data_IF_833996116183
#
_entry.id   IF_833996116183
#
_cell.length_a   1.000
_cell.length_b   1.000
_cell.length_c   1.000
_cell.angle_alpha   90.00
_cell.angle_beta   90.00
_cell.angle_gamma   90.00
#
_symmetry.space_group_name_H-M   'P 1'
#
loop_
_entity.id
_entity.type
_entity.pdbx_description
1 polymer ?
#
# COMPACT_ATOMS: atom_id res chain seq x y z
N UNK A 1 -2.46 -6.62 -27.24
CA UNK A 1 -2.41 -7.23 -26.00
C UNK A 1 -3.72 -6.88 -25.86
N UNK A 2 -5.15 -7.12 -25.41
CA UNK A 2 -6.19 -6.64 -25.16
C UNK A 2 -6.00 -6.32 -23.42
N UNK A 3 -6.29 -4.47 -23.42
CA UNK A 3 -6.25 -3.53 -22.48
C UNK A 3 -7.58 -4.33 -22.01
N UNK A 4 -7.32 -4.40 -20.84
CA UNK A 4 -9.00 -4.73 -20.34
C UNK A 4 -9.58 -3.49 -19.63
N UNK A 5 -10.55 -3.18 -19.93
CA UNK A 5 -11.22 -1.54 -19.99
C UNK A 5 -12.22 -1.28 -18.39
N UNK A 6 -11.81 -2.53 -17.57
CA UNK A 6 -12.57 -2.44 -16.19
C UNK A 6 -11.78 -2.25 -15.33
N UNK A 7 -10.15 -1.72 -15.68
CA UNK A 7 -9.23 -0.79 -14.37
C UNK A 7 -9.14 0.89 -14.49
N UNK A 8 -9.40 1.26 -13.24
CA UNK A 8 -8.83 2.64 -13.01
C UNK A 8 -7.47 3.18 -12.28
N UNK A 9 -6.17 3.17 -12.96
CA UNK A 9 -4.91 3.17 -12.01
C UNK A 9 -5.44 5.01 -11.74
N UNK A 10 -5.22 5.19 -9.87
CA UNK A 10 -4.76 6.39 -9.13
C UNK A 10 -3.70 6.43 -8.74
N UNK A 11 -2.93 7.45 -9.32
CA UNK A 11 -1.55 7.57 -8.89
C UNK A 11 -2.19 8.97 -7.45
N UNK A 12 -1.66 8.80 -6.61
CA UNK A 12 -1.78 9.87 -5.28
C UNK A 12 -0.06 10.03 -5.43
N UNK A 13 0.03 11.66 -5.14
CA UNK A 13 1.28 11.58 -5.27
C UNK A 13 2.00 12.87 -5.60
N UNK A 14 3.41 13.31 -5.57
CA UNK A 14 3.90 14.16 -6.58
C UNK A 14 5.57 14.09 -6.70
N UNK A 15 5.76 14.11 -7.49
CA UNK A 15 7.60 14.27 -8.13
C UNK A 15 7.61 14.73 -8.92
N UNK A 16 9.08 14.26 -9.68
CA UNK A 16 9.87 14.79 -10.40
C UNK A 16 9.26 14.54 -11.93
N UNK A 17 8.92 13.18 -11.92
CA UNK A 17 8.52 12.38 -12.92
C UNK A 17 7.25 12.27 -13.40
N UNK A 18 6.32 13.37 -12.79
CA UNK A 18 4.87 12.88 -13.01
C UNK A 18 4.47 13.72 -14.52
N UNK A 19 4.99 14.37 -15.35
CA UNK A 19 5.30 15.38 -16.37
C UNK A 19 5.64 14.00 -17.84
N UNK A 20 6.80 13.22 -16.83
CA UNK A 20 6.66 11.86 -18.25
C UNK A 20 5.73 11.34 -18.05
N UNK A 21 5.41 10.60 -16.71
CA UNK A 21 4.55 9.34 -16.53
C UNK A 21 3.06 10.40 -17.38
N UNK A 22 2.64 11.12 -17.29
CA UNK A 22 1.36 12.22 -18.15
C UNK A 22 1.49 11.84 -19.56
N UNK A 23 3.07 12.59 -20.19
CA UNK A 23 3.15 11.78 -21.42
C UNK A 23 2.82 10.48 -22.27
N UNK A 24 3.35 9.34 -20.97
CA UNK A 24 3.21 8.35 -21.19
C UNK A 24 1.63 7.89 -21.16
N UNK A 25 0.98 8.40 -20.32
CA UNK A 25 -0.40 8.21 -20.35
C UNK A 25 -1.03 8.68 -21.89
N UNK A 26 -0.91 9.90 -22.40
CA UNK A 26 -1.14 10.07 -23.53
C UNK A 26 -0.93 9.24 -24.51
N UNK A 27 0.86 8.64 -24.84
CA UNK A 27 1.23 8.44 -25.73
C UNK A 27 0.68 6.57 -25.96
N UNK A 28 0.02 6.33 -24.90
CA UNK A 28 -0.93 4.89 -24.85
C UNK A 28 -1.96 4.95 -24.99
N UNK A 29 -2.61 6.09 -24.92
CA UNK A 29 -4.24 6.55 -25.22
C UNK A 29 -4.86 5.66 -23.75
N UNK A 30 -4.26 6.26 -22.53
CA UNK A 30 -5.19 5.47 -20.99
C UNK A 30 -5.65 6.73 -20.47
N UNK A 31 -5.56 7.92 -21.02
CA UNK A 31 -6.36 9.06 -20.34
C UNK A 31 -7.83 8.55 -19.44
N UNK A 32 -8.20 8.25 -19.71
CA UNK A 32 -9.61 7.05 -19.35
C UNK A 32 -9.52 6.13 -18.20
N UNK A 33 -8.22 5.91 -17.99
CA UNK A 33 -7.92 4.74 -17.22
C UNK A 33 -6.81 5.40 -16.26
N UNK A 34 -6.17 6.35 -15.70
CA UNK A 34 -5.04 6.60 -15.16
C UNK A 34 -5.57 8.15 -14.79
N UNK A 35 -5.63 8.25 -14.01
CA UNK A 35 -5.90 9.61 -12.99
C UNK A 35 -4.17 10.15 -11.98
N UNK A 36 -4.29 11.34 -11.82
CA UNK A 36 -3.41 11.78 -11.03
C UNK A 36 -4.36 12.94 -10.05
N UNK A 37 -4.18 12.43 -8.86
CA UNK A 37 -4.15 13.30 -7.73
C UNK A 37 -3.78 14.29 -7.07
N UNK A 38 -2.42 14.29 -7.52
CA UNK A 38 -1.85 15.06 -6.65
C UNK A 38 -1.36 14.90 -5.65
N UNK A 39 -0.72 15.87 -4.28
CA UNK A 39 -0.45 15.89 -3.09
C UNK A 39 -1.85 15.84 -2.47
N UNK A 40 -2.56 14.58 -1.83
CA UNK A 40 -3.73 14.70 -0.57
C UNK A 40 -3.30 14.42 0.53
N UNK A 41 -4.14 15.55 1.57
CA UNK A 41 -3.89 15.41 2.53
C UNK A 41 -5.18 14.18 3.85
N UNK A 42 -6.43 14.15 2.76
CA UNK A 42 -6.62 12.74 2.89
C UNK A 42 -7.24 11.10 2.37
N UNK A 43 -5.63 10.90 2.38
CA UNK A 43 -5.31 10.23 1.95
C UNK A 43 -5.58 8.44 2.63
N UNK A 44 -5.99 8.42 3.81
CA UNK A 44 -6.54 7.84 4.56
C UNK A 44 -8.28 7.33 4.53
N UNK A 45 -8.64 8.62 3.75
CA UNK A 45 -10.01 8.49 3.37
C UNK A 45 -10.16 8.26 1.68
N UNK A 46 -9.50 8.22 1.11
CA UNK A 46 -9.45 7.56 -0.12
C UNK A 46 -8.67 6.05 -0.43
N UNK A 47 -8.27 5.80 0.61
CA UNK A 47 -7.79 4.17 0.50
C UNK A 47 -9.25 3.26 0.99
N UNK A 48 -10.08 3.70 1.45
CA UNK A 48 -11.16 3.10 1.43
C UNK A 48 -12.11 3.40 0.17
N UNK A 49 -11.70 3.49 -0.64
CA UNK A 49 -12.70 3.66 -2.04
C UNK A 49 -11.69 2.86 -3.30
N UNK A 50 -10.52 2.17 -2.87
CA UNK A 50 -10.32 1.35 -3.66
C UNK A 50 -9.98 -0.40 -3.63
N UNK A 51 -10.27 -0.82 -4.55
CA UNK A 51 -10.20 -2.35 -4.36
C UNK A 51 -8.33 -2.72 -4.32
N UNK A 52 -7.36 -2.57 -4.51
CA UNK A 52 -6.37 -3.25 -3.89
C UNK A 52 -5.42 -1.53 -4.56
N UNK A 53 -4.27 -1.68 -3.41
CA UNK A 53 -3.20 -0.95 -3.39
C UNK A 53 -2.17 -1.64 -4.42
N UNK A 54 -1.65 -0.92 -5.19
CA UNK A 54 0.02 -1.24 -5.92
C UNK A 54 1.54 -0.42 -5.26
N UNK A 55 2.47 -1.36 -4.92
CA UNK A 55 3.71 -0.79 -4.81
C UNK A 55 4.89 -1.34 -5.46
N UNK A 56 5.48 -0.47 -6.39
CA UNK A 56 6.54 -1.18 -7.03
C UNK A 56 7.68 -0.49 -6.83
N UNK A 57 8.03 -0.18 -5.59
CA UNK A 57 9.21 0.11 -4.74
C UNK A 57 10.41 -0.95 -5.01
N UNK A 58 11.49 0.14 -5.89
CA UNK A 58 12.89 -1.00 -5.64
C UNK A 58 13.36 -1.58 -4.34
N UNK A 59 13.14 -0.13 -3.57
CA UNK A 59 13.64 -0.37 -1.89
C UNK A 59 13.16 0.18 -0.91
N UNK A 60 12.45 -0.04 0.01
CA UNK A 60 12.08 0.77 1.01
C UNK A 60 12.13 0.49 2.38
N UNK A 61 12.72 1.52 3.44
CA UNK A 61 12.93 1.08 4.95
C UNK A 61 11.53 0.19 5.26
N UNK A 62 10.66 0.65 5.60
CA UNK A 62 9.54 0.39 6.37
C UNK A 62 8.32 -0.32 5.19
N UNK A 63 7.83 0.86 4.35
CA UNK A 63 6.71 0.68 3.49
C UNK A 63 5.42 1.30 3.83
N UNK A 64 5.68 2.29 4.78
CA UNK A 64 4.18 3.01 5.70
C UNK A 64 3.38 3.04 4.75
N UNK A 65 2.93 3.52 3.81
CA UNK A 65 1.94 3.78 2.63
C UNK A 65 1.27 2.36 2.75
N UNK A 66 2.28 0.60 2.84
CA UNK A 66 1.50 -0.62 3.15
C UNK A 66 0.62 -0.84 4.13
N UNK A 67 1.47 -0.01 5.03
CA UNK A 67 0.49 -0.22 6.30
C UNK A 67 -0.89 0.58 6.49
N UNK A 68 -0.81 2.15 6.03
CA UNK A 68 -1.78 2.22 6.11
C UNK A 68 -2.79 2.04 5.16
N UNK A 69 -2.64 0.76 3.99
CA UNK A 69 -3.30 0.75 2.95
C UNK A 69 -4.33 -0.42 3.65
N UNK A 70 -3.26 -1.78 4.61
CA UNK A 70 -3.46 -2.55 5.57
C UNK A 70 -4.42 -1.93 6.57
N UNK A 71 -4.16 -0.78 6.85
CA UNK A 71 -5.19 -0.41 8.27
C UNK A 71 -6.81 -0.08 8.37
N UNK A 72 -6.60 0.46 6.76
CA UNK A 72 -7.97 0.60 5.62
C UNK A 72 -8.53 -0.81 5.25
N UNK A 73 -8.01 -1.54 5.70
CA UNK A 73 -8.30 -3.08 5.24
C UNK A 73 -8.19 -3.29 3.51
N UNK A 74 -7.40 -2.39 2.95
CA UNK A 74 -7.08 -2.18 1.51
C UNK A 74 -6.11 -3.54 0.90
N UNK A 75 -6.59 -4.31 0.51
CA UNK A 75 -5.47 -5.58 -0.10
C UNK A 75 -4.44 -4.38 -1.17
N UNK A 76 -3.28 -5.67 -0.65
CA UNK A 76 -2.17 -5.02 -1.41
C UNK A 76 -0.85 -5.61 -2.41
N UNK A 77 -0.34 -5.27 -3.35
CA UNK A 77 0.25 -6.29 -4.41
C UNK A 77 1.35 -4.93 -4.41
N UNK A 78 2.29 -5.97 -3.50
CA UNK A 78 3.80 -5.05 -3.05
C UNK A 78 5.07 -5.86 -3.95
N UNK A 79 5.90 -4.58 -4.12
CA UNK A 79 7.09 -5.80 -4.91
C UNK A 79 7.76 -6.40 -3.63
N UNK A 80 8.96 -7.40 -3.82
CA UNK A 80 9.83 -7.84 -3.30
C UNK A 80 10.69 -6.57 -2.51
N UNK A 81 10.89 -5.90 -3.09
CA UNK A 81 11.86 -4.57 -2.49
C UNK A 81 10.89 -3.93 -1.30
N UNK A 82 10.08 -4.30 -0.65
CA UNK A 82 8.96 -3.97 0.03
C UNK A 82 9.88 -4.80 1.81
N UNK A 83 10.12 -4.63 2.50
CA UNK A 83 10.30 -5.36 3.73
C UNK A 83 9.12 -6.35 4.41
N UNK A 84 9.04 -7.31 4.91
CA UNK A 84 7.88 -8.07 4.95
C UNK A 84 7.90 -7.88 6.84
N UNK A 85 8.13 -7.08 7.28
CA UNK A 85 7.70 -6.30 8.45
C UNK A 85 6.54 -5.20 8.16
N UNK A 86 6.25 -5.03 6.82
CA UNK A 86 5.08 -3.96 6.37
C UNK A 86 3.77 -4.87 5.96
N UNK A 87 4.15 -6.27 6.24
CA UNK A 87 2.85 -7.33 6.64
C UNK A 87 2.35 -7.38 7.77
N UNK A 88 1.04 -6.71 8.15
CA UNK A 88 0.62 -7.07 9.17
C UNK A 88 0.21 -8.20 9.17
N UNK A 89 0.31 -9.11 8.52
CA UNK A 89 -0.55 -10.56 8.82
C UNK A 89 -1.94 -10.88 8.35
N UNK A 90 -2.63 -9.99 8.55
CA UNK A 90 -3.75 -9.97 7.57
C UNK A 90 -4.31 -10.81 6.72
N UNK A 91 -3.48 -11.36 5.84
CA UNK A 91 -3.41 -12.42 4.80
C UNK A 91 -4.13 -10.72 3.29
N UNK A 92 -3.65 -9.57 3.23
CA UNK A 92 -3.95 -8.73 2.56
C UNK A 92 -2.89 -8.34 1.67
N UNK A 93 -1.29 -8.79 1.93
CA UNK A 93 -0.55 -8.40 1.01
C UNK A 93 0.53 -9.97 -0.04
N UNK A 94 0.27 -9.30 -1.06
CA UNK A 94 1.06 -10.44 -2.38
C UNK A 94 2.26 -9.96 -2.69
N UNK A 95 3.18 -10.56 -2.49
CA UNK A 95 4.54 -10.09 -2.95
C UNK A 95 4.98 -10.41 -4.54
N UNK A 96 5.68 -9.70 -5.23
CA UNK A 96 6.12 -10.17 -6.33
C UNK A 96 7.07 -8.95 -6.67
N UNK A 97 7.96 -10.15 -7.40
CA UNK A 97 9.36 -9.23 -8.24
C UNK A 97 9.24 -8.43 -8.94
N UNK A 98 10.16 -7.70 -8.98
CA UNK A 98 9.74 -6.79 -10.02
C UNK A 98 10.16 -7.08 -11.74
N UNK A 99 11.02 -7.95 -11.63
CA UNK A 99 11.67 -8.73 -12.77
C UNK A 99 10.67 -9.74 -13.64
N UNK A 100 10.07 -10.54 -12.33
CA UNK A 100 8.60 -11.23 -12.90
C UNK A 100 7.88 -10.73 -14.40
N UNK A 101 8.07 -9.78 -14.44
CA UNK A 101 7.13 -9.53 -15.75
C UNK A 101 5.69 -8.99 -15.45
N UNK A 102 4.52 -8.43 -16.21
CA UNK A 102 3.18 -8.00 -16.25
C UNK A 102 2.35 -8.82 -15.77
N UNK A 103 2.70 -9.96 -15.89
CA UNK A 103 1.40 -10.99 -15.76
C UNK A 103 1.28 -11.69 -14.66
N UNK A 104 2.31 -11.96 -13.67
CA UNK A 104 2.13 -11.84 -12.02
C UNK A 104 1.49 -10.85 -11.23
N UNK A 105 1.94 -10.03 -12.31
CA UNK A 105 1.46 -8.40 -11.18
C UNK A 105 -0.17 -8.51 -11.82
N UNK A 106 -0.92 -8.99 -12.84
CA UNK A 106 -1.87 -8.53 -13.22
C UNK A 106 -2.56 -9.58 -12.84
N UNK A 107 -2.15 -11.00 -12.65
CA UNK A 107 -3.08 -11.57 -12.04
C UNK A 107 -3.03 -11.64 -10.21
N UNK A 108 -1.95 -11.24 -9.78
CA UNK A 108 -2.56 -10.79 -8.15
C UNK A 108 -2.87 -9.87 -7.48
N UNK A 109 -3.18 -8.53 -8.72
CA UNK A 109 -4.38 -7.80 -8.63
C UNK A 109 -5.28 -8.15 -8.63
N UNK A 110 -6.09 -9.12 -9.82
CA UNK A 110 -7.01 -9.75 -9.85
C UNK A 110 -7.64 -10.45 -8.49
N UNK A 111 -6.43 -11.02 -8.01
CA UNK A 111 -6.98 -12.22 -7.05
C UNK A 111 -6.74 -11.24 -5.44
N UNK A 112 -6.34 -10.11 -5.68
CA UNK A 112 -6.45 -9.67 -4.55
C UNK A 112 -7.60 -8.75 -4.42
N UNK A 113 -8.11 -8.02 -5.71
CA UNK A 113 -9.37 -7.44 -5.72
C UNK A 113 -10.32 -7.94 -5.08
N UNK A 114 -10.44 -9.65 -5.67
CA UNK A 114 -11.71 -10.51 -5.22
C UNK A 114 -11.84 -10.69 -3.46
N UNK A 115 -10.63 -9.97 -2.64
CA UNK A 115 -10.54 -10.96 -1.32
C UNK A 115 -11.63 -10.27 -0.44
N UNK A 116 -12.23 -11.01 0.40
CA UNK A 116 -13.33 -10.76 1.19
C UNK A 116 -12.75 -9.81 2.17
N UNK A 117 -13.38 -8.73 2.34
CA UNK A 117 -13.37 -8.06 3.56
C UNK A 117 -12.61 -8.27 4.85
N UNK A 118 -11.83 -7.72 5.43
CA UNK A 118 -11.16 -7.79 6.71
C UNK A 118 -12.09 -7.04 7.77
N UNK A 119 -12.40 -7.55 8.77
CA UNK A 119 -13.28 -6.51 9.63
C UNK A 119 -12.30 -5.92 10.81
N UNK A 120 -12.92 -4.46 10.94
CA UNK A 120 -12.08 -3.52 11.56
C UNK A 120 -11.59 -3.90 13.19
N UNK A 121 -12.49 -4.77 13.38
CA UNK A 121 -11.73 -5.67 15.03
C UNK A 121 -10.66 -6.37 14.49
N UNK A 122 -10.63 -6.69 13.50
CA UNK A 122 -9.53 -8.06 13.28
C UNK A 122 -7.83 -7.14 12.91
N UNK A 123 -8.70 -6.38 12.27
CA UNK A 123 -7.55 -5.26 11.98
C UNK A 123 -6.62 -4.57 13.13
N UNK A 124 -7.14 -3.79 13.77
CA UNK A 124 -7.01 -3.14 15.15
C UNK A 124 -6.30 -4.22 16.04
N UNK A 125 -6.89 -5.34 16.09
CA UNK A 125 -6.42 -6.13 17.07
C UNK A 125 -4.59 -6.53 16.29
N UNK A 126 -4.47 -7.17 15.11
CA UNK A 126 -3.18 -6.89 14.59
C UNK A 126 -2.85 -6.03 14.46
N UNK A 127 -2.75 -4.90 14.09
CA UNK A 127 -1.66 -3.88 14.48
C UNK A 127 -1.37 -3.38 16.37
N UNK A 128 -2.37 -3.48 16.93
CA UNK A 128 -2.00 -3.74 18.82
C UNK A 128 -0.95 -4.77 18.85
N UNK A 129 -1.50 -5.88 18.53
CA UNK A 129 -0.44 -7.17 18.91
C UNK A 129 1.53 -6.69 18.56
N UNK A 130 1.17 -6.18 16.66
CA UNK A 130 2.65 -5.54 16.39
C UNK A 130 2.99 -4.77 16.51
N UNK A 131 2.44 -3.48 17.66
CA UNK A 131 2.95 -2.62 18.44
C UNK A 131 2.57 -1.41 17.13
N UNK A 132 1.75 -1.36 16.32
CA UNK A 132 1.49 -0.08 15.90
C UNK A 132 0.29 0.71 15.95
N UNK A 133 0.36 0.38 17.44
CA UNK A 133 -1.17 1.04 17.78
C UNK A 133 -0.63 2.21 18.32
N UNK A 134 -1.32 3.23 18.96
CA UNK A 134 -0.77 4.66 19.91
C UNK A 134 -0.39 4.37 21.52
N UNK A 135 -1.30 3.17 21.94
CA UNK A 135 -1.26 2.33 22.79
C UNK A 135 0.12 1.70 23.11
N UNK A 136 0.47 0.92 22.21
CA UNK A 136 1.65 0.00 22.14
C UNK A 136 2.76 1.14 21.86
N UNK A 137 2.40 2.21 21.07
CA UNK A 137 3.82 3.17 21.11
C UNK A 137 3.67 3.63 22.42
N UNK A 138 3.11 4.32 22.71
CA UNK A 138 3.07 4.75 24.03
C UNK A 138 4.01 4.22 24.83
N UNK A 139 3.64 3.00 25.49
CA UNK A 139 3.89 1.69 26.09
C UNK A 139 5.82 1.57 25.70
N UNK A 140 6.22 1.80 24.86
CA UNK A 140 7.75 1.48 23.93
C UNK A 140 8.42 2.55 24.68
N UNK A 141 8.02 3.69 24.39
CA UNK A 141 8.50 5.19 24.93
C UNK A 141 8.41 4.98 26.24
N UNK A 142 7.68 4.81 27.44
CA UNK A 142 7.41 5.15 28.60
C UNK A 142 8.74 4.22 29.40
N UNK A 143 8.60 2.49 28.43
CA UNK A 143 9.32 1.49 28.42
C UNK A 143 11.08 2.46 28.62
N UNK A 144 11.43 3.13 27.49
CA UNK A 144 12.53 3.01 27.17
C UNK A 144 13.07 4.65 27.60
N UNK A 145 12.29 5.55 28.04
CA UNK A 145 13.08 6.75 29.39
C UNK A 145 12.93 5.75 31.00
N UNK A 146 11.96 5.18 30.99
CA UNK A 146 12.52 4.77 32.42
C UNK A 146 13.72 3.68 33.01
N UNK A 147 13.77 3.12 31.53
CA UNK A 147 15.20 2.14 31.44
C UNK A 147 16.65 3.15 31.70
N UNK A 148 16.42 4.48 30.69
CA UNK A 148 17.44 5.30 31.02
C UNK A 148 17.64 5.90 32.56
N UNK A 149 16.59 6.32 33.43
CA UNK A 149 16.75 6.37 34.59
C UNK A 149 17.79 5.28 35.45
N UNK A 150 17.79 4.48 35.39
CA UNK A 150 18.50 3.26 36.23
C UNK A 150 19.85 3.09 35.57
N UNK A 151 20.28 3.47 34.92
CA UNK A 151 21.65 3.96 34.75
C UNK A 151 22.70 5.19 35.06
#
# INVERSE_FOLDING_TARGET
MQVRQDFCLHLIGDGELKEKLQAQVIALKLENHVKFWGKRADVDQLLSLFDVMVMTSKNEGLGVAALEAQAAGLPCVLSTGIPEEADMRLGLCRYIDLNAGFEPWVKAIEEQAELATVSKVVIDQQFEQRGYSLSATRQRYLDAYLRNEKN
#
